data_IF_219903982204
#
_entry.id   IF_219903982204
#
_cell.length_a   1.000
_cell.length_b   1.000
_cell.length_c   1.000
_cell.angle_alpha   90.00
_cell.angle_beta   90.00
_cell.angle_gamma   90.00
#
_symmetry.space_group_name_H-M   'P 1'
#
loop_
_entity.id
_entity.type
_entity.pdbx_description
1 polymer ?
#
# COMPACT_ATOMS: atom_id res chain seq x y z
N UNK A 1 -0.27 -21.89 11.62
CA UNK A 1 0.23 -23.08 10.34
C UNK A 1 0.12 -24.44 11.38
N UNK A 2 0.69 -24.56 12.58
CA UNK A 2 0.64 -25.72 13.29
C UNK A 2 -0.85 -26.16 13.91
N UNK A 3 -1.44 -25.37 14.00
CA UNK A 3 -2.94 -25.72 14.61
C UNK A 3 -3.86 -25.94 13.32
N UNK A 4 -3.82 -24.81 12.35
CA UNK A 4 -4.57 -25.76 11.04
C UNK A 4 -4.09 -27.06 10.19
N UNK A 5 -2.86 -27.00 10.46
CA UNK A 5 -2.35 -28.75 10.10
C UNK A 5 -3.07 -29.59 10.61
N UNK A 6 -3.54 -29.17 11.83
CA UNK A 6 -3.73 -30.17 13.01
C UNK A 6 -5.43 -30.49 11.93
N UNK A 7 -6.40 -29.59 11.58
CA UNK A 7 -7.21 -30.28 10.93
C UNK A 7 -7.88 -31.11 10.37
N UNK A 8 -6.79 -31.26 9.40
CA UNK A 8 -7.04 -32.85 8.42
C UNK A 8 -6.32 -34.16 9.13
N UNK A 9 -6.04 -34.84 8.62
CA UNK A 9 -5.04 -36.29 9.05
C UNK A 9 -3.85 -36.11 8.54
N UNK A 10 -4.16 -35.90 7.18
CA UNK A 10 -3.47 -36.06 5.88
C UNK A 10 -2.07 -35.12 5.72
N UNK A 11 -2.62 -33.92 6.73
CA UNK A 11 -1.77 -32.13 6.57
C UNK A 11 -1.14 -32.36 8.17
N UNK A 12 -1.19 -33.54 8.74
CA UNK A 12 -1.06 -33.28 10.28
C UNK A 12 1.08 -33.21 10.33
N UNK A 13 1.24 -32.04 10.90
CA UNK A 13 2.77 -31.65 11.09
C UNK A 13 3.01 -31.99 12.28
N UNK A 14 4.36 -33.11 12.21
CA UNK A 14 4.45 -33.85 13.08
C UNK A 14 5.96 -32.77 13.58
N UNK A 15 7.06 -33.27 15.36
CA UNK A 15 7.98 -32.50 15.02
C UNK A 15 9.12 -32.23 14.56
N UNK A 16 9.41 -33.52 13.21
CA UNK A 16 10.43 -33.70 12.28
C UNK A 16 9.80 -32.69 11.37
N UNK A 17 8.29 -32.06 11.12
CA UNK A 17 8.04 -31.17 9.70
C UNK A 17 8.07 -29.59 10.44
N UNK A 18 7.91 -29.89 11.90
CA UNK A 18 8.00 -28.55 12.82
C UNK A 18 9.39 -28.22 12.65
N UNK A 19 10.47 -28.78 12.76
CA UNK A 19 11.50 -28.73 12.60
C UNK A 19 12.65 -28.08 11.17
N UNK A 20 12.03 -28.69 10.01
CA UNK A 20 12.54 -28.10 9.05
C UNK A 20 11.58 -27.09 8.87
N UNK A 21 10.47 -26.72 8.90
CA UNK A 21 10.28 -25.41 8.67
C UNK A 21 10.73 -24.20 9.27
N UNK A 22 11.05 -24.78 10.54
CA UNK A 22 12.02 -23.81 11.27
C UNK A 22 13.27 -23.16 10.47
N UNK A 23 13.91 -24.04 10.26
CA UNK A 23 15.38 -24.23 9.73
C UNK A 23 15.19 -23.74 8.30
N UNK A 24 13.92 -23.40 7.51
CA UNK A 24 13.53 -23.20 7.00
C UNK A 24 13.39 -21.59 6.61
N UNK A 25 12.85 -21.26 7.45
CA UNK A 25 12.06 -19.92 8.19
C UNK A 25 13.29 -19.42 8.63
N UNK A 26 14.24 -19.82 9.11
CA UNK A 26 15.32 -19.17 9.63
C UNK A 26 16.23 -18.76 8.66
N UNK A 27 16.99 -19.67 7.71
CA UNK A 27 17.37 -19.50 6.21
C UNK A 27 16.97 -18.27 5.75
N UNK A 28 15.50 -18.60 5.09
CA UNK A 28 15.05 -17.19 4.91
C UNK A 28 14.95 -16.07 5.20
N UNK A 29 15.27 -16.15 6.72
CA UNK A 29 15.13 -14.57 7.23
C UNK A 29 16.54 -14.30 7.08
N UNK A 30 17.69 -15.27 7.04
CA UNK A 30 19.21 -14.56 7.24
C UNK A 30 19.25 -13.42 5.68
N UNK A 31 18.70 -13.92 4.50
CA UNK A 31 18.67 -13.52 3.51
C UNK A 31 17.70 -12.11 3.47
N UNK A 32 16.98 -11.99 4.42
CA UNK A 32 15.88 -10.98 4.51
C UNK A 32 17.26 -9.54 5.62
N UNK A 33 17.80 -10.38 6.58
CA UNK A 33 18.47 -9.87 7.72
C UNK A 33 19.84 -9.53 6.69
N UNK A 34 20.32 -9.90 5.96
CA UNK A 34 21.13 -9.64 4.58
C UNK A 34 20.88 -8.20 4.10
N UNK A 35 20.03 -8.44 3.30
CA UNK A 35 19.47 -7.35 2.66
C UNK A 35 19.48 -6.48 3.00
N UNK A 36 18.65 -6.38 4.53
CA UNK A 36 18.24 -4.88 5.17
C UNK A 36 19.47 -3.97 5.76
N UNK A 37 20.95 -5.59 5.86
CA UNK A 37 22.04 -4.87 6.32
C UNK A 37 22.47 -3.66 5.75
N UNK A 38 22.30 -4.49 4.12
CA UNK A 38 22.72 -3.13 3.13
C UNK A 38 22.42 -2.06 2.78
N UNK A 39 21.07 -2.17 2.87
CA UNK A 39 20.15 -0.95 3.06
C UNK A 39 20.27 -0.45 3.84
N UNK A 40 20.88 -0.50 5.33
CA UNK A 40 21.02 0.39 6.12
C UNK A 40 22.24 0.79 5.88
N UNK A 41 23.38 0.45 5.10
CA UNK A 41 24.67 1.09 4.18
C UNK A 41 23.72 2.69 3.45
N UNK A 42 22.76 2.53 2.57
CA UNK A 42 22.20 3.17 1.71
C UNK A 42 21.68 3.72 2.40
N UNK A 43 20.96 3.69 3.81
CA UNK A 43 19.92 4.49 4.55
C UNK A 43 21.36 5.70 4.73
N UNK A 44 22.32 5.16 5.63
CA UNK A 44 23.34 5.58 5.76
C UNK A 44 24.24 6.94 5.61
N UNK A 45 24.19 6.75 4.14
CA UNK A 45 25.14 7.31 2.79
C UNK A 45 23.85 8.55 2.80
N UNK A 46 22.60 8.02 2.33
CA UNK A 46 21.28 9.33 2.01
C UNK A 46 21.09 10.33 3.62
N UNK A 47 21.48 9.85 4.50
CA UNK A 47 21.54 10.76 5.52
C UNK A 47 22.79 11.45 5.82
N UNK A 48 23.70 10.95 5.87
CA UNK A 48 25.08 11.82 5.69
C UNK A 48 25.21 12.88 5.13
N UNK A 49 24.69 12.58 3.56
CA UNK A 49 24.96 13.43 2.16
C UNK A 49 23.79 14.49 2.26
N UNK A 50 22.51 14.28 2.80
CA UNK A 50 21.47 15.08 3.25
C UNK A 50 20.95 15.18 1.69
N UNK A 51 20.88 13.81 1.09
CA UNK A 51 20.32 13.89 -0.72
C UNK A 51 19.06 13.99 -0.14
N UNK A 52 18.20 12.99 0.76
CA UNK A 52 17.08 13.11 1.61
C UNK A 52 16.28 14.39 1.58
N UNK A 53 16.89 15.07 2.03
CA UNK A 53 16.57 16.80 1.77
C UNK A 53 16.25 17.68 0.68
N UNK A 54 16.98 17.54 -0.06
CA UNK A 54 16.90 17.78 -1.20
C UNK A 54 16.10 17.18 -2.25
N UNK A 55 16.08 15.64 -2.40
CA UNK A 55 14.60 15.00 -2.41
C UNK A 55 13.73 15.62 -2.28
N UNK A 56 13.38 15.95 -0.84
CA UNK A 56 11.82 16.51 -0.49
C UNK A 56 11.72 17.78 -0.68
N UNK A 57 12.67 18.90 -0.59
CA UNK A 57 12.66 20.03 -1.61
C UNK A 57 12.17 19.95 -3.00
N UNK A 58 12.57 19.03 -3.78
CA UNK A 58 12.45 18.66 -4.96
C UNK A 58 11.09 18.40 -5.37
N UNK A 59 10.46 17.48 -4.50
CA UNK A 59 9.17 17.16 -4.77
C UNK A 59 8.07 18.23 -4.10
N UNK A 60 8.47 18.64 -3.22
CA UNK A 60 7.62 20.23 -2.95
C UNK A 60 7.21 21.00 -3.65
N UNK A 61 8.70 21.85 -4.55
CA UNK A 61 8.82 22.49 -5.68
C UNK A 61 8.01 22.03 -6.60
N UNK A 62 8.23 20.91 -6.95
CA UNK A 62 7.42 20.53 -8.12
C UNK A 62 5.95 20.21 -8.00
N UNK A 63 5.87 20.10 -6.86
CA UNK A 63 4.03 19.88 -6.15
C UNK A 63 3.31 21.21 -5.92
N UNK A 64 3.98 22.49 -6.17
CA UNK A 64 3.68 23.40 -5.88
C UNK A 64 2.64 23.54 -4.62
N UNK A 65 2.81 22.78 -3.51
CA UNK A 65 1.90 23.03 -2.53
C UNK A 65 0.82 21.69 -2.51
N UNK A 66 0.63 21.44 -3.63
CA UNK A 66 -0.62 20.26 -3.89
C UNK A 66 -0.44 19.03 -3.28
N UNK A 67 -1.31 18.49 -2.05
CA UNK A 67 -0.99 17.68 -2.05
C UNK A 67 -1.18 16.02 -2.92
N UNK A 68 -2.07 16.18 -3.63
CA UNK A 68 -1.99 15.49 -4.69
C UNK A 68 -1.57 15.17 -5.45
N UNK A 69 -0.67 16.17 -6.43
CA UNK A 69 0.52 16.09 -6.79
C UNK A 69 1.76 15.34 -6.09
N UNK A 70 1.74 16.10 -4.56
CA UNK A 70 2.83 15.71 -3.97
C UNK A 70 2.68 13.79 -4.08
N UNK A 71 1.92 13.46 -4.04
CA UNK A 71 1.74 11.86 -3.64
C UNK A 71 1.99 11.11 -4.86
N UNK A 72 1.48 11.91 -6.21
CA UNK A 72 1.36 11.13 -7.35
C UNK A 72 3.18 11.12 -7.85
N UNK A 73 3.70 12.55 -7.34
CA UNK A 73 5.46 12.67 -7.54
C UNK A 73 5.76 11.65 -6.86
N UNK A 74 5.38 11.35 -5.04
CA UNK A 74 6.04 10.17 -4.45
C UNK A 74 5.63 8.72 -5.04
N UNK A 75 4.71 8.55 -5.44
CA UNK A 75 4.40 7.32 -6.42
C UNK A 75 4.84 6.57 -7.73
N UNK A 76 5.27 7.89 -8.44
CA UNK A 76 6.36 7.82 -10.37
C UNK A 76 8.18 7.42 -9.17
N UNK A 77 8.41 8.13 -7.92
CA UNK A 77 9.56 8.00 -7.38
C UNK A 77 9.49 6.63 -6.73
N UNK A 78 8.28 5.73 -6.18
CA UNK A 78 8.98 4.90 -5.74
C UNK A 78 8.80 3.75 -6.76
N UNK A 79 7.92 3.96 -7.73
CA UNK A 79 7.81 2.67 -8.58
C UNK A 79 9.09 2.49 -9.21
N UNK A 80 10.23 3.79 -9.76
CA UNK A 80 11.08 3.69 -10.14
C UNK A 80 12.40 3.07 -8.77
N UNK A 81 12.34 3.60 -7.59
CA UNK A 81 13.08 3.15 -6.50
C UNK A 81 12.92 1.86 -6.16
N UNK A 82 11.74 1.22 -6.44
CA UNK A 82 11.40 -0.47 -6.05
C UNK A 82 11.31 -0.92 -6.87
N UNK A 83 11.57 -0.78 -8.23
CA UNK A 83 12.17 -1.82 -9.18
C UNK A 83 13.15 -2.92 -9.13
N UNK A 84 13.35 -4.08 -9.40
CA UNK A 84 14.40 -5.27 -9.09
C UNK A 84 14.73 -5.22 -7.02
N UNK A 85 13.99 -4.43 -6.32
CA UNK A 85 14.29 -4.91 -5.12
C UNK A 85 13.34 -5.57 -4.45
N UNK A 86 13.53 -5.92 -3.60
CA UNK A 86 12.66 -6.54 -2.29
C UNK A 86 11.60 -5.65 -1.71
N UNK A 87 10.09 -5.77 -1.80
CA UNK A 87 9.20 -5.06 -1.12
C UNK A 87 9.71 -3.83 0.40
N UNK A 88 10.22 -4.60 1.03
CA UNK A 88 11.33 -4.04 2.21
C UNK A 88 12.10 -2.62 2.17
N UNK A 89 13.23 -3.66 1.38
CA UNK A 89 13.94 -2.49 0.60
C UNK A 89 13.38 -1.10 -0.10
N UNK A 90 12.65 -1.35 -1.46
CA UNK A 90 11.37 -0.20 -1.81
C UNK A 90 10.94 0.54 -0.74
N UNK A 91 10.87 -0.19 0.45
CA UNK A 91 10.02 0.33 1.40
C UNK A 91 11.08 2.04 1.86
N UNK A 92 11.98 0.75 2.47
CA UNK A 92 12.87 1.57 3.61
C UNK A 92 13.76 2.89 2.69
N UNK A 93 13.97 2.52 1.55
CA UNK A 93 14.61 3.81 0.51
C UNK A 93 14.00 4.63 0.65
N UNK A 94 12.61 4.38 0.21
CA UNK A 94 11.54 5.45 -0.29
C UNK A 94 10.62 6.22 1.24
N UNK A 95 10.99 5.71 2.14
CA UNK A 95 10.38 6.07 3.43
C UNK A 95 11.31 7.58 4.06
N UNK A 96 12.68 7.21 3.37
CA UNK A 96 13.61 8.49 4.22
C UNK A 96 13.69 9.03 2.84
N UNK A 97 13.38 9.31 2.12
CA UNK A 97 13.26 9.89 1.17
C UNK A 97 11.64 11.09 0.79
N UNK A 98 10.78 10.15 0.96
CA UNK A 98 9.41 10.92 0.49
C UNK A 98 8.55 10.98 2.16
N UNK A 99 8.54 10.37 3.37
CA UNK A 99 8.01 11.02 4.29
C UNK A 99 8.29 12.34 4.86
N UNK A 100 9.83 12.85 4.57
CA UNK A 100 9.85 14.50 5.41
C UNK A 100 8.85 15.09 4.15
N UNK A 101 9.15 14.44 2.97
CA UNK A 101 8.77 15.45 2.22
C UNK A 101 7.00 15.10 2.38
N UNK A 102 6.53 14.28 2.31
CA UNK A 102 5.13 14.46 3.06
C UNK A 102 4.37 15.27 4.17
N UNK A 103 5.38 14.76 5.35
CA UNK A 103 4.91 15.66 6.31
C UNK A 103 5.15 17.20 6.43
N UNK A 104 6.27 17.59 5.67
CA UNK A 104 6.08 18.99 5.65
C UNK A 104 5.09 19.56 4.62
N UNK A 105 4.81 18.55 3.66
CA UNK A 105 2.77 19.48 3.05
C UNK A 105 1.68 18.99 4.18
N UNK A 106 2.00 18.58 5.11
CA UNK A 106 1.10 18.71 6.27
C UNK A 106 0.60 17.12 6.48
N UNK A 107 1.14 16.14 6.08
CA UNK A 107 0.61 14.22 5.76
C UNK A 107 1.08 14.23 7.40
N UNK A 108 0.26 13.01 8.47
CA UNK A 108 0.52 13.01 9.40
C UNK A 108 1.83 12.22 9.36
N UNK A 109 2.58 11.38 10.07
CA UNK A 109 3.74 10.78 10.30
C UNK A 109 3.41 9.29 9.60
N UNK A 110 2.11 8.79 10.48
CA UNK A 110 1.95 7.92 10.23
C UNK A 110 0.84 7.73 8.92
N UNK A 111 0.65 8.01 8.45
CA UNK A 111 -0.15 8.14 7.27
C UNK A 111 0.92 8.24 5.90
N UNK A 112 1.73 8.81 6.24
CA UNK A 112 2.79 9.31 4.90
C UNK A 112 3.80 7.96 5.43
N UNK A 113 4.00 7.47 6.06
CA UNK A 113 4.59 5.79 6.19
C UNK A 113 3.76 4.75 5.89
N UNK A 114 2.47 5.17 5.67
CA UNK A 114 1.37 4.27 5.03
C UNK A 114 1.47 4.33 3.73
N UNK A 115 1.41 5.77 3.19
CA UNK A 115 1.18 6.04 1.74
C UNK A 115 2.56 5.37 0.80
N UNK A 116 3.80 5.43 1.28
CA UNK A 116 5.09 4.85 1.54
C UNK A 116 5.02 3.79 0.94
N UNK A 117 4.12 3.45 2.02
CA UNK A 117 4.30 1.41 2.65
C UNK A 117 3.42 0.93 1.18
N UNK A 118 2.30 1.63 0.67
CA UNK A 118 1.62 0.82 -0.37
C UNK A 118 2.17 1.29 -1.47
N UNK A 119 2.94 2.27 -1.31
CA UNK A 119 3.61 2.45 -2.98
C UNK A 119 4.56 1.85 -3.45
N UNK A 120 5.32 1.20 -2.34
CA UNK A 120 6.58 0.84 -2.62
C UNK A 120 5.50 -0.89 -2.61
N UNK A 121 4.75 -1.25 -2.88
CA UNK A 121 4.09 -2.35 -3.52
C UNK A 121 4.06 -2.84 -4.55
N UNK A 122 3.69 -1.12 -5.34
CA UNK A 122 3.03 -1.34 -6.39
C UNK A 122 4.70 -1.68 -7.92
N UNK A 123 5.22 -1.49 -7.68
CA UNK A 123 6.54 -1.76 -8.02
C UNK A 123 6.99 -3.62 -8.92
N UNK A 124 6.08 -4.64 -7.74
CA UNK A 124 6.06 -5.74 -7.71
C UNK A 124 4.74 -6.42 -8.35
N UNK A 125 3.60 -5.71 -9.04
CA UNK A 125 2.86 -6.17 -9.48
C UNK A 125 2.15 -4.77 -10.85
N UNK A 126 3.24 -4.11 -10.90
CA UNK A 126 3.04 -3.25 -12.34
C UNK A 126 3.79 -3.23 -13.30
N UNK A 127 3.75 -3.20 -14.36
CA UNK A 127 4.27 -3.42 -15.72
C UNK A 127 5.33 -2.37 -15.43
N UNK A 128 6.64 -2.54 -15.71
CA UNK A 128 7.06 -3.20 -16.85
C UNK A 128 7.75 -4.66 -15.64
N UNK A 129 7.83 -4.04 -14.74
CA UNK A 129 8.97 -5.13 -13.61
C UNK A 129 7.66 -6.15 -13.17
N UNK A 130 7.02 -5.92 -12.50
CA UNK A 130 5.93 -6.67 -11.87
C UNK A 130 6.18 -8.56 -11.79
N UNK A 131 7.31 -8.39 -11.08
CA UNK A 131 8.33 -9.78 -10.49
C UNK A 131 7.08 -11.05 -9.54
N UNK A 132 6.07 -10.74 -9.25
CA UNK A 132 5.50 -11.29 -8.47
C UNK A 132 4.73 -12.06 -9.22
N UNK A 133 4.31 -10.59 -9.93
CA UNK A 133 3.00 -11.03 -11.52
C UNK A 133 3.80 -12.16 -12.76
N UNK A 134 4.82 -11.98 -12.70
CA UNK A 134 5.41 -12.73 -13.39
C UNK A 134 5.88 -14.11 -12.75
N UNK A 135 6.24 -14.47 -11.88
CA UNK A 135 6.12 -15.36 -11.29
C UNK A 135 5.14 -16.37 -11.40
N UNK A 136 4.00 -15.85 -11.06
CA UNK A 136 2.68 -16.19 -11.18
C UNK A 136 2.10 -16.79 -12.79
N UNK A 137 2.82 -15.95 -13.57
CA UNK A 137 2.71 -16.68 -14.90
C UNK A 137 3.30 -17.39 -15.39
N UNK A 138 4.73 -17.94 -14.68
CA UNK A 138 5.26 -18.95 -14.77
C UNK A 138 4.57 -19.77 -14.52
N UNK A 139 4.30 -20.18 -13.03
CA UNK A 139 3.69 -21.07 -12.55
C UNK A 139 2.56 -21.47 -13.27
N UNK A 140 1.48 -20.65 -13.36
CA UNK A 140 0.29 -20.90 -14.64
C UNK A 140 0.52 -20.96 -15.91
N UNK A 141 1.82 -20.86 -16.32
CA UNK A 141 2.19 -21.41 -18.44
C UNK A 141 1.06 -20.80 -18.76
N UNK A 142 1.07 -19.17 -18.42
CA UNK A 142 0.37 -17.93 -18.71
C UNK A 142 1.52 -16.82 -19.44
N UNK A 143 0.73 -16.08 -20.43
CA UNK A 143 2.12 -14.84 -21.03
C UNK A 143 2.12 -14.20 -20.12
N UNK A 144 3.28 -13.88 -19.31
CA UNK A 144 3.62 -12.76 -18.79
C UNK A 144 3.21 -11.29 -18.89
N UNK A 145 3.45 -10.86 -19.79
CA UNK A 145 2.74 -9.54 -20.42
C UNK A 145 1.53 -9.50 -19.78
N UNK A 146 0.52 -10.60 -20.30
CA UNK A 146 -0.90 -10.17 -20.09
C UNK A 146 -1.78 -10.34 -18.26
N UNK A 147 -0.61 -11.16 -18.12
CA UNK A 147 -0.55 -11.28 -16.71
C UNK A 147 -0.61 -10.10 -15.70
N UNK A 148 0.92 -9.49 -16.29
CA UNK A 148 0.75 -8.13 -15.77
C UNK A 148 0.00 -7.27 -15.49
N UNK A 149 -0.43 -6.87 -16.65
CA UNK A 149 -1.80 -5.83 -16.70
C UNK A 149 -3.06 -6.46 -16.53
N UNK A 150 -3.04 -8.21 -16.28
CA UNK A 150 -4.30 -8.12 -15.61
C UNK A 150 -4.46 -7.99 -13.78
N UNK A 151 -2.63 -8.31 -13.28
CA UNK A 151 -2.29 -7.94 -11.77
C UNK A 151 -2.56 -6.22 -11.87
N UNK A 152 -1.98 -5.60 -12.65
CA UNK A 152 -2.65 -3.87 -12.53
C UNK A 152 -3.74 -3.72 -12.25
N UNK A 153 -4.46 -4.62 -13.50
CA UNK A 153 -5.92 -4.34 -13.23
C UNK A 153 -6.46 -4.72 -11.84
N UNK A 154 -6.33 -5.51 -11.06
CA UNK A 154 -6.68 -6.32 -9.78
C UNK A 154 -5.85 -4.99 -8.60
N UNK A 155 -4.72 -4.25 -8.90
CA UNK A 155 -4.08 -4.46 -7.90
C UNK A 155 -4.04 -2.63 -7.42
N UNK A 156 -5.97 -2.35 -8.24
CA UNK A 156 -5.92 -0.85 -8.28
C UNK A 156 -6.20 0.07 -7.02
N UNK A 157 -6.66 -0.54 -5.72
CA UNK A 157 -6.66 -0.40 -4.66
C UNK A 157 -5.35 0.38 -3.99
N UNK A 158 -4.55 -0.30 -5.01
CA UNK A 158 -2.93 0.53 -4.03
C UNK A 158 -2.64 1.52 -4.43
N UNK A 159 -3.52 2.05 -5.80
CA UNK A 159 -2.61 3.51 -6.31
C UNK A 159 -4.46 4.54 -5.26
N UNK A 160 -5.25 4.12 -4.91
CA UNK A 160 -6.04 4.63 -4.53
C UNK A 160 -6.07 5.07 -2.81
N UNK A 161 -5.61 3.68 -1.91
CA UNK A 161 -5.45 4.10 -0.70
C UNK A 161 -4.43 5.03 -0.28
N UNK A 162 -3.04 5.40 -1.03
CA UNK A 162 -2.49 6.21 -0.44
C UNK A 162 -3.15 7.81 -0.16
N UNK A 163 -3.98 7.57 -1.28
CA UNK A 163 -5.20 9.02 -1.51
C UNK A 163 -6.10 9.15 -0.14
N UNK A 164 -6.57 8.14 0.62
CA UNK A 164 -7.29 7.94 1.44
C UNK A 164 -6.76 8.08 2.81
N UNK A 165 -5.47 7.90 2.88
CA UNK A 165 -4.69 7.90 4.17
C UNK A 165 -4.31 9.35 4.27
N UNK A 166 -4.14 9.70 3.26
CA UNK A 166 -4.09 11.38 3.40
C UNK A 166 -4.74 12.53 3.47
N UNK A 167 -6.23 11.65 3.09
CA UNK A 167 -7.62 12.64 3.35
C UNK A 167 -8.52 12.25 4.48
N UNK A 168 -8.16 11.23 4.65
CA UNK A 168 -9.07 10.32 5.64
C UNK A 168 -7.97 9.83 6.75
N UNK A 169 -7.51 10.59 7.81
CA UNK A 169 -6.43 9.69 8.36
C UNK A 169 -6.98 8.93 9.75
N UNK A 170 -8.48 9.01 9.76
CA UNK A 170 -9.49 8.67 11.12
C UNK A 170 -9.01 7.16 10.55
N UNK A 171 -9.16 6.36 9.29
CA UNK A 171 -9.02 5.21 9.08
C UNK A 171 -7.41 4.54 9.30
N UNK A 172 -6.49 5.32 9.74
CA UNK A 172 -5.53 4.97 10.48
C UNK A 172 -6.06 4.73 12.22
N UNK A 173 -7.03 5.05 12.71
CA UNK A 173 -7.10 5.01 14.29
C UNK A 173 -6.34 5.95 14.66
N UNK A 174 -6.64 7.32 14.67
CA UNK A 174 -5.49 8.07 14.80
C UNK A 174 -5.54 8.58 16.59
N UNK A 175 -6.54 8.33 17.18
CA UNK A 175 -6.43 9.00 18.70
C UNK A 175 -5.18 7.80 19.43
N UNK A 176 -3.72 7.81 19.36
CA UNK A 176 -2.90 7.60 20.20
C UNK A 176 -2.72 8.35 21.29
N UNK A 177 -3.09 9.56 20.96
CA UNK A 177 -2.63 11.31 21.98
C UNK A 177 -4.35 11.40 22.27
N UNK A 178 -5.46 10.34 22.54
CA UNK A 178 -6.36 10.19 23.79
C UNK A 178 -5.89 10.72 24.83
N UNK A 179 -5.78 11.87 25.69
CA UNK A 179 -5.71 12.16 26.88
C UNK A 179 -6.97 10.94 27.66
N UNK A 180 -6.93 10.76 28.62
CA UNK A 180 -7.81 9.91 29.51
C UNK A 180 -9.08 10.22 29.05
N UNK A 181 -9.55 11.82 28.91
CA UNK A 181 -10.79 12.06 29.06
C UNK A 181 -11.48 12.24 28.08
N UNK A 182 -10.76 11.81 27.07
CA UNK A 182 -12.00 11.64 25.54
C UNK A 182 -12.05 10.47 24.96
N UNK A 183 -13.15 10.36 24.79
CA UNK A 183 -13.78 9.50 24.30
C UNK A 183 -13.23 8.57 22.88
N UNK A 184 -13.42 7.47 22.71
CA UNK A 184 -12.61 7.14 21.31
C UNK A 184 -13.71 7.33 20.57
N UNK A 185 -13.23 7.99 19.35
CA UNK A 185 -14.66 8.23 18.47
C UNK A 185 -14.68 6.95 17.51
N UNK A 186 -15.55 6.05 17.74
CA UNK A 186 -15.68 4.57 17.23
C UNK A 186 -16.82 4.52 16.27
N UNK A 187 -17.82 5.84 16.73
CA UNK A 187 -18.62 6.35 15.12
C UNK A 187 -17.80 6.76 14.28
N UNK A 188 -17.22 7.89 13.63
CA UNK A 188 -16.44 8.12 13.11
C UNK A 188 -15.46 7.52 12.88
N UNK A 189 -14.63 6.43 13.21
CA UNK A 189 -13.69 5.20 12.88
C UNK A 189 -14.57 4.28 12.29
N UNK A 190 -15.49 4.06 12.60
CA UNK A 190 -16.74 2.84 12.08
C UNK A 190 -17.48 3.41 10.39
N UNK A 191 -17.40 4.74 10.50
CA UNK A 191 -18.05 5.49 9.27
C UNK A 191 -17.25 5.90 7.96
N UNK A 192 -16.34 5.82 8.86
CA UNK A 192 -14.81 5.93 7.40
C UNK A 192 -14.70 5.08 6.82
N UNK A 193 -14.21 3.38 7.95
CA UNK A 193 -14.33 2.08 7.27
C UNK A 193 -15.40 1.92 6.39
N UNK A 194 -16.56 1.97 6.72
CA UNK A 194 -17.84 1.47 6.16
C UNK A 194 -17.83 2.57 4.44
N UNK A 195 -17.27 4.32 4.86
CA UNK A 195 -17.36 4.71 3.57
C UNK A 195 -16.40 4.49 2.63
N UNK A 196 -15.01 3.75 3.15
CA UNK A 196 -13.91 3.59 2.63
C UNK A 196 -14.29 1.70 1.58
N UNK A 197 -15.15 1.08 2.59
CA UNK A 197 -15.15 -0.13 1.85
C UNK A 197 -16.37 0.02 0.63
N UNK A 198 -17.34 0.84 0.98
CA UNK A 198 -18.51 0.78 -0.34
C UNK A 198 -17.34 1.51 -1.25
N UNK A 199 -16.68 2.79 -0.86
CA UNK A 199 -15.72 3.34 -1.69
C UNK A 199 -15.35 2.52 -3.16
N UNK A 200 -14.37 1.44 -1.96
CA UNK A 200 -13.72 0.45 -2.71
C UNK A 200 -14.45 -0.89 -3.52
N UNK A 201 -15.69 -1.37 -3.44
CA UNK A 201 -16.57 -1.65 -4.04
C UNK A 201 -17.26 -1.09 -5.40
N UNK A 202 -16.94 -0.23 -5.13
CA UNK A 202 -17.75 1.20 -6.25
C UNK A 202 -17.04 1.35 -7.33
N UNK A 203 -15.52 1.92 -6.94
CA UNK A 203 -14.38 1.88 -7.44
C UNK A 203 -13.82 0.41 -8.35
N UNK A 204 -14.01 -0.49 -7.94
CA UNK A 204 -13.40 -1.90 -8.18
C UNK A 204 -14.53 -2.16 -9.06
N UNK A 205 -15.87 -2.29 -9.14
CA UNK A 205 -16.44 -2.25 -9.95
C UNK A 205 -16.90 -1.22 -11.11
N UNK A 206 -16.44 0.28 -11.12
CA UNK A 206 -16.20 1.10 -12.10
C UNK A 206 -14.86 0.46 -12.60
N UNK A 207 -14.22 0.19 -12.31
CA UNK A 207 -12.83 0.00 -13.19
C UNK A 207 -12.89 -1.87 -14.12
N UNK A 208 -13.58 -2.55 -13.37
CA UNK A 208 -14.13 -3.86 -13.76
C UNK A 208 -14.84 -3.71 -15.15
N UNK A 209 -15.87 -2.81 -15.14
CA UNK A 209 -17.21 -2.98 -15.64
C UNK A 209 -17.86 -4.13 -15.02
N UNK A 210 -18.08 -4.62 -13.99
CA UNK A 210 -18.77 -6.05 -13.31
C UNK A 210 -18.56 -5.41 -12.00
N UNK A 211 -19.86 -6.32 -11.62
CA UNK A 211 -19.93 -6.50 -10.13
C UNK A 211 -20.56 -7.95 -9.92
N UNK A 212 -21.62 -8.43 -9.62
CA UNK A 212 -22.35 -9.41 -10.12
C UNK A 212 -22.40 -9.78 -11.37
N UNK A 213 -22.78 -8.44 -12.53
CA UNK A 213 -23.51 -8.72 -13.65
C UNK A 213 -22.52 -7.72 -14.74
N UNK A 214 -22.40 -7.65 -15.75
CA UNK A 214 -21.82 -6.21 -16.99
C UNK A 214 -22.46 -5.39 -16.20
N UNK A 215 -21.95 -4.45 -15.88
CA UNK A 215 -22.52 -2.96 -15.72
C UNK A 215 -22.50 -2.47 -17.02
N UNK A 216 -24.11 -1.98 -16.90
CA UNK A 216 -24.73 -1.14 -17.74
C UNK A 216 -23.80 0.59 -18.07
N UNK A 217 -23.93 1.61 -19.03
CA UNK A 217 -23.92 2.79 -18.66
C UNK A 217 -23.89 3.73 -17.65
N UNK A 218 -25.36 3.84 -17.39
CA UNK A 218 -26.12 4.39 -16.14
C UNK A 218 -25.43 3.60 -15.11
N UNK A 219 -25.55 2.21 -14.41
CA UNK A 219 -24.44 1.82 -13.32
C UNK A 219 -23.07 2.57 -13.62
N UNK A 220 -22.72 2.30 -14.27
CA UNK A 220 -21.14 2.90 -14.82
C UNK A 220 -21.06 4.19 -13.83
N UNK A 221 -21.90 5.07 -14.58
CA UNK A 221 -22.14 6.26 -13.83
C UNK A 221 -22.36 6.50 -12.50
N UNK A 222 -23.59 5.47 -11.83
CA UNK A 222 -23.07 5.97 -10.58
C UNK A 222 -22.42 5.11 -9.32
N UNK A 223 -21.66 4.49 -10.28
CA UNK A 223 -20.41 3.99 -9.74
C UNK A 223 -19.27 4.59 -9.60
N UNK A 224 -19.26 5.59 -10.86
CA UNK A 224 -18.07 6.55 -10.59
C UNK A 224 -18.86 7.77 -9.63
N UNK A 225 -19.80 8.76 -9.53
CA UNK A 225 -20.11 9.18 -8.57
C UNK A 225 -20.20 8.96 -7.19
N UNK A 226 -20.66 7.25 -7.17
CA UNK A 226 -20.47 6.62 -5.45
C UNK A 226 -18.95 6.52 -4.68
N UNK A 227 -17.95 6.28 -6.15
CA UNK A 227 -16.62 6.48 -5.66
C UNK A 227 -15.85 7.83 -5.55
N UNK A 228 -16.81 8.92 -5.84
CA UNK A 228 -16.03 10.04 -5.63
C UNK A 228 -16.97 10.69 -4.45
N UNK A 229 -17.78 10.00 -3.91
CA UNK A 229 -18.20 10.82 -3.02
C UNK A 229 -18.37 10.33 -1.49
N UNK A 230 -17.75 8.91 -1.77
CA UNK A 230 -16.88 7.84 -0.41
C UNK A 230 -15.62 8.26 -0.76
N UNK A 231 -14.89 8.36 -1.29
CA UNK A 231 -13.43 8.91 -1.27
C UNK A 231 -13.00 10.58 -0.76
N UNK A 232 -14.33 11.35 -1.55
CA UNK A 232 -14.11 12.82 -0.78
C UNK A 232 -14.21 12.96 0.63
N UNK A 233 -12.93 13.62 1.39
CA UNK A 233 -13.33 13.83 2.93
C UNK A 233 -14.81 14.84 3.20
N UNK A 234 -15.08 14.93 4.15
CA UNK A 234 -16.20 15.76 4.53
C UNK A 234 -17.76 15.69 3.84
N UNK A 235 -18.03 14.77 2.95
CA UNK A 235 -19.40 14.90 2.51
C UNK A 235 -19.96 13.37 3.11
N UNK A 236 -19.22 12.87 3.80
CA UNK A 236 -19.97 11.67 4.65
C UNK A 236 -20.01 12.13 5.77
N UNK A 237 -18.21 12.41 6.60
CA UNK A 237 -18.41 12.61 7.90
C UNK A 237 -18.87 13.56 8.31
N UNK A 238 -19.23 14.60 7.84
CA UNK A 238 -19.87 16.14 8.05
C UNK A 238 -21.43 16.79 8.30
N UNK A 239 -21.89 14.95 8.10
CA UNK A 239 -23.32 14.38 7.73
C UNK A 239 -23.60 13.99 9.56
N UNK A 240 -23.05 14.12 10.96
CA UNK A 240 -23.01 13.77 12.03
C UNK A 240 -22.89 14.87 13.23
#
# INVERSE_FOLDING_TARGET
CIMVSWVKKDTRMGPKEIWDAMITGSRNTLVIGATVGVIGIIVGSIALTGIGLKFSDIIISLAGGNLVIGILLVALASLVLGMGVPVTAAYLITAVLAVPALGEMGVMIIAAHQIVYWLSQDSNITPPVCVAAYAGAAIAGSDPWKTGWTSFKFAKLLYVMPFLFAFTPEILIKNWDLTPAEAFPFGHVAMSFFSATVGTLAFSSLTMGYLVRRTTLIEWIFFAVATVLCYTPGLVTDLS
#
